data_IF_417806837277
#
_entry.id   IF_417806837277
#
_cell.length_a   1.000
_cell.length_b   1.000
_cell.length_c   1.000
_cell.angle_alpha   90.00
_cell.angle_beta   90.00
_cell.angle_gamma   90.00
#
_symmetry.space_group_name_H-M   'P 1'
#
loop_
_entity.id
_entity.type
_entity.pdbx_description
1 polymer ?
#
# COMPACT_ATOMS: atom_id res chain seq x y z
N UNK A 1 -2.32 -35.99 -52.12
CA UNK A 1 -2.51 -36.03 -51.30
C UNK A 1 -1.00 -35.05 -50.90
N UNK A 2 0.63 -35.07 -50.79
CA UNK A 2 1.61 -34.39 -50.35
C UNK A 2 1.33 -32.92 -51.01
N UNK A 3 0.39 -32.84 -52.04
CA UNK A 3 0.57 -31.13 -52.22
C UNK A 3 -0.39 -30.79 -51.10
N UNK A 4 -1.48 -30.73 -50.62
CA UNK A 4 -2.08 -30.09 -49.58
C UNK A 4 -1.84 -30.49 -48.06
N UNK A 5 -0.88 -31.45 -47.98
CA UNK A 5 0.10 -31.58 -46.37
C UNK A 5 1.01 -30.70 -45.96
N UNK A 6 1.94 -30.01 -47.40
CA UNK A 6 2.92 -29.13 -46.84
C UNK A 6 2.54 -27.59 -46.55
N UNK A 7 1.43 -27.14 -47.20
CA UNK A 7 0.75 -26.07 -47.26
C UNK A 7 0.25 -25.94 -45.84
N UNK A 8 -0.78 -27.37 -45.68
CA UNK A 8 -1.56 -26.92 -44.15
C UNK A 8 -0.92 -27.02 -42.93
N UNK A 9 0.73 -27.74 -42.97
CA UNK A 9 1.35 -27.68 -42.15
C UNK A 9 2.03 -26.48 -41.82
N UNK A 10 2.55 -25.72 -43.28
CA UNK A 10 2.82 -24.46 -42.78
C UNK A 10 1.97 -23.31 -42.56
N UNK A 11 1.03 -23.87 -42.61
CA UNK A 11 0.00 -22.32 -41.69
C UNK A 11 -0.61 -22.64 -40.60
N UNK A 12 -0.47 -23.86 -39.99
CA UNK A 12 -0.37 -24.32 -38.52
C UNK A 12 0.67 -23.78 -37.98
N UNK A 13 1.98 -23.92 -38.58
CA UNK A 13 2.76 -23.25 -37.58
C UNK A 13 2.77 -21.76 -37.48
N UNK A 14 2.57 -21.45 -38.70
CA UNK A 14 1.98 -19.81 -38.70
C UNK A 14 1.08 -19.71 -37.89
N UNK A 15 -0.09 -20.25 -37.65
CA UNK A 15 -0.87 -20.07 -36.38
C UNK A 15 -0.16 -20.43 -35.00
N UNK A 16 0.12 -21.25 -35.10
CA UNK A 16 0.77 -21.39 -33.51
C UNK A 16 1.72 -20.50 -33.54
N UNK A 17 3.03 -19.81 -34.29
CA UNK A 17 3.46 -18.96 -33.89
C UNK A 17 2.88 -17.60 -33.79
N UNK A 18 1.86 -16.89 -34.53
CA UNK A 18 1.21 -15.67 -34.05
C UNK A 18 -0.14 -16.14 -32.87
N UNK A 19 -0.22 -17.06 -32.48
CA UNK A 19 -0.98 -17.60 -31.14
C UNK A 19 0.01 -16.95 -30.15
N UNK A 20 1.68 -17.96 -30.58
CA UNK A 20 2.96 -17.47 -29.31
C UNK A 20 3.02 -16.14 -29.04
N UNK A 21 3.19 -15.50 -29.98
CA UNK A 21 3.40 -13.93 -29.91
C UNK A 21 2.62 -13.30 -29.04
N UNK A 22 0.99 -13.41 -29.77
CA UNK A 22 -0.11 -12.86 -28.99
C UNK A 22 -0.21 -13.02 -27.18
N UNK A 23 0.10 -14.08 -26.97
CA UNK A 23 0.23 -14.93 -25.75
C UNK A 23 1.24 -13.77 -24.85
N UNK A 24 2.61 -13.87 -25.63
CA UNK A 24 3.97 -13.44 -25.00
C UNK A 24 2.93 -12.26 -24.89
N UNK A 25 2.51 -11.16 -25.84
CA UNK A 25 1.98 -10.00 -25.45
C UNK A 25 1.81 -9.81 -24.23
N UNK A 26 0.56 -10.03 -24.20
CA UNK A 26 -1.00 -10.12 -23.31
C UNK A 26 -0.42 -10.67 -21.98
N UNK A 27 0.79 -11.70 -21.97
CA UNK A 27 1.19 -11.78 -20.45
C UNK A 27 2.11 -10.91 -20.25
N UNK A 28 2.62 -10.00 -21.19
CA UNK A 28 3.65 -8.66 -20.71
C UNK A 28 3.17 -7.68 -20.56
N UNK A 29 1.99 -7.46 -20.67
CA UNK A 29 1.08 -6.26 -20.45
C UNK A 29 -0.15 -6.87 -19.17
N UNK A 30 -0.14 -8.07 -18.71
CA UNK A 30 -0.67 -8.70 -17.49
C UNK A 30 0.13 -8.10 -16.11
N UNK A 31 1.82 -8.65 -16.46
CA UNK A 31 2.62 -8.89 -15.46
C UNK A 31 2.91 -7.13 -15.14
N UNK A 32 3.12 -6.49 -16.23
CA UNK A 32 3.51 -4.95 -16.23
C UNK A 32 1.90 -4.25 -15.27
N UNK A 33 0.82 -4.78 -15.56
CA UNK A 33 -0.46 -4.17 -14.79
C UNK A 33 -0.04 -4.38 -13.53
N UNK A 34 -0.57 -5.89 -13.10
CA UNK A 34 0.10 -6.49 -12.06
C UNK A 34 0.94 -6.09 -11.09
N UNK A 35 2.37 -5.61 -11.66
CA UNK A 35 3.32 -4.96 -11.04
C UNK A 35 3.01 -3.69 -10.28
N UNK A 36 2.75 -2.79 -11.71
CA UNK A 36 1.80 -1.34 -10.80
C UNK A 36 0.95 -1.18 -9.83
N UNK A 37 -0.19 -2.41 -10.01
CA UNK A 37 -0.76 -2.24 -9.26
C UNK A 37 -0.32 -3.24 -7.37
N UNK A 38 0.70 -3.76 -7.90
CA UNK A 38 1.13 -4.04 -6.40
C UNK A 38 1.83 -2.75 -5.81
N UNK A 39 2.52 -2.18 -6.67
CA UNK A 39 3.36 -1.21 -6.34
C UNK A 39 2.73 -0.09 -5.47
N UNK A 40 1.73 0.38 -6.50
CA UNK A 40 0.83 1.32 -5.59
C UNK A 40 0.12 0.81 -4.40
N UNK A 41 -0.17 -0.52 -4.17
CA UNK A 41 -0.67 -1.00 -2.82
C UNK A 41 0.66 -0.65 -1.48
N UNK A 42 2.04 -1.13 -2.43
CA UNK A 42 2.63 -0.84 -1.08
C UNK A 42 3.02 0.98 -0.68
N UNK A 43 3.12 1.51 -1.87
CA UNK A 43 3.20 2.92 -1.60
C UNK A 43 1.69 3.23 -0.68
N UNK A 44 0.84 2.89 -1.07
CA UNK A 44 -0.55 3.51 -0.15
C UNK A 44 -0.34 3.12 1.57
N UNK A 45 0.40 1.33 1.44
CA UNK A 45 0.37 1.06 2.81
C UNK A 45 1.37 1.67 3.53
N UNK A 46 2.42 2.35 2.84
CA UNK A 46 3.56 3.18 3.26
C UNK A 46 3.67 4.91 3.99
N UNK A 47 2.56 4.86 3.23
CA UNK A 47 2.31 6.39 3.33
C UNK A 47 0.93 6.68 4.08
N UNK A 48 0.41 5.16 3.96
CA UNK A 48 -1.11 5.07 5.06
C UNK A 48 -0.88 5.49 6.77
N UNK A 49 -1.85 6.47 7.21
CA UNK A 49 -1.94 6.58 8.62
C UNK A 49 -1.14 5.84 9.50
N UNK A 50 0.20 6.13 10.18
CA UNK A 50 0.60 5.29 10.77
C UNK A 50 1.39 4.04 10.39
N UNK A 51 1.58 4.21 8.56
CA UNK A 51 2.62 3.51 8.07
C UNK A 51 4.18 4.30 8.25
N UNK A 52 5.15 3.15 7.73
CA UNK A 52 6.50 3.90 8.11
C UNK A 52 6.77 5.21 7.92
N UNK A 53 6.27 5.85 6.89
CA UNK A 53 6.52 7.33 6.59
C UNK A 53 5.59 8.36 6.79
N UNK A 54 4.08 7.65 7.35
CA UNK A 54 2.95 8.50 7.28
C UNK A 54 2.52 9.62 6.64
N UNK A 55 1.86 10.29 7.30
CA UNK A 55 1.61 11.76 6.26
C UNK A 55 2.68 12.94 6.60
N UNK A 56 2.86 13.98 5.34
CA UNK A 56 3.48 14.44 5.60
C UNK A 56 3.30 15.38 6.75
N UNK A 57 1.97 15.47 6.34
CA UNK A 57 1.27 16.96 7.77
C UNK A 57 0.44 15.93 8.78
N UNK A 58 1.03 15.26 9.69
CA UNK A 58 0.43 14.74 10.63
C UNK A 58 -0.76 15.70 11.44
N UNK A 59 -2.21 15.15 11.41
CA UNK A 59 -3.12 16.06 12.79
C UNK A 59 -2.24 15.83 13.83
N UNK A 60 -2.26 16.62 14.65
CA UNK A 60 -1.64 16.74 15.77
C UNK A 60 -2.74 16.64 17.16
N UNK A 61 -4.15 16.57 16.79
CA UNK A 61 -5.14 16.31 17.42
C UNK A 61 -5.66 14.42 17.26
N UNK A 62 -4.69 13.96 16.35
CA UNK A 62 -5.64 12.83 16.08
C UNK A 62 -5.01 11.97 16.75
N UNK A 63 -6.00 10.87 17.74
CA UNK A 63 -5.77 9.98 18.83
C UNK A 63 -5.96 8.85 18.52
N UNK A 64 -5.35 7.71 18.40
CA UNK A 64 -5.43 6.21 18.44
C UNK A 64 -5.07 5.52 19.23
N UNK A 65 -6.58 4.25 19.23
CA UNK A 65 -6.83 3.58 19.89
C UNK A 65 -6.44 2.10 19.60
N UNK A 66 -6.56 1.00 20.43
CA UNK A 66 -6.68 -0.30 20.08
C UNK A 66 -8.37 -0.30 19.37
N UNK A 67 -7.86 -1.35 17.90
CA UNK A 67 -9.13 -1.92 18.01
C UNK A 67 -9.66 -3.02 18.45
N UNK A 68 -11.59 -2.82 19.06
CA UNK A 68 -11.54 -3.86 20.45
C UNK A 68 -11.77 -5.12 19.81
N UNK A 69 -12.32 -5.02 18.52
CA UNK A 69 -12.51 -6.52 17.61
C UNK A 69 -11.53 -7.11 17.15
N UNK A 70 -10.22 -7.06 17.56
CA UNK A 70 -9.06 -7.99 17.86
C UNK A 70 -9.00 -9.29 18.42
N UNK A 71 -9.88 -10.35 18.56
CA UNK A 71 -9.55 -11.50 19.15
C UNK A 71 -8.41 -11.71 19.84
N UNK A 72 -8.29 -12.52 20.88
CA UNK A 72 -7.20 -12.84 21.77
C UNK A 72 -5.89 -13.59 20.76
N UNK A 73 -4.59 -13.02 21.58
CA UNK A 73 -3.71 -13.57 20.99
C UNK A 73 -3.01 -12.94 19.21
N UNK A 74 -3.41 -11.94 18.94
CA UNK A 74 -3.09 -11.36 18.05
C UNK A 74 -1.91 -10.35 17.88
N UNK A 75 -0.63 -10.51 17.67
CA UNK A 75 0.53 -9.42 17.96
C UNK A 75 0.30 -8.60 17.82
N UNK A 76 -0.14 -8.06 15.97
CA UNK A 76 -0.55 -6.85 15.87
C UNK A 76 -1.59 -6.52 16.32
N UNK A 77 -1.41 -5.44 16.97
CA UNK A 77 -2.48 -4.88 17.42
C UNK A 77 -3.05 -3.74 16.74
N UNK A 78 -3.78 -3.53 15.85
CA UNK A 78 -4.38 -2.70 15.04
C UNK A 78 -4.80 -1.35 15.54
N UNK A 79 -4.23 -0.84 15.36
CA UNK A 79 -4.70 1.34 15.60
C UNK A 79 -5.85 1.78 14.76
N UNK A 80 -6.97 2.48 15.60
CA UNK A 80 -7.70 2.91 14.78
C UNK A 80 -8.41 4.70 15.10
N UNK A 81 -8.43 5.36 14.74
CA UNK A 81 -8.92 6.46 15.15
C UNK A 81 -9.66 6.79 16.36
N UNK A 82 -9.39 7.28 17.40
CA UNK A 82 -10.28 7.17 18.14
C UNK A 82 -11.21 8.78 18.11
N UNK A 83 -12.32 8.97 17.42
CA UNK A 83 -13.02 9.98 17.42
C UNK A 83 -13.17 10.46 18.30
N UNK A 84 -13.78 10.03 19.69
CA UNK A 84 -14.43 10.49 20.77
C UNK A 84 -13.49 10.73 21.66
N UNK A 85 -11.67 10.62 21.21
CA UNK A 85 -10.68 11.24 22.65
C UNK A 85 -11.10 12.78 22.73
N UNK A 86 -11.16 13.56 22.28
CA UNK A 86 -11.26 14.83 22.27
C UNK A 86 -12.41 15.17 22.62
N UNK A 87 -14.04 14.87 22.55
CA UNK A 87 -15.01 14.72 23.26
C UNK A 87 -14.96 14.82 25.04
N UNK A 88 -14.00 13.29 25.27
CA UNK A 88 -13.94 13.15 26.77
C UNK A 88 -12.94 13.78 27.63
N UNK A 89 -12.07 14.13 26.76
CA UNK A 89 -10.84 15.06 27.19
C UNK A 89 -10.60 16.11 26.05
N UNK A 90 -10.81 17.55 26.52
CA UNK A 90 -10.91 18.33 25.60
C UNK A 90 -9.50 19.18 25.39
N UNK A 91 -9.70 19.96 24.42
CA UNK A 91 -8.16 20.12 24.28
C UNK A 91 -8.05 21.67 24.83
N UNK A 92 -7.05 21.51 25.67
CA UNK A 92 -6.25 22.77 26.21
C UNK A 92 -4.88 23.10 25.33
N UNK A 93 -5.12 24.19 25.40
CA UNK A 93 -4.17 25.27 24.68
C UNK A 93 -2.65 24.81 25.11
N UNK A 94 -2.60 24.75 26.35
CA UNK A 94 -1.06 24.73 26.86
C UNK A 94 -0.43 23.55 26.43
N UNK A 95 -1.53 22.51 26.23
CA UNK A 95 -0.69 21.52 26.09
C UNK A 95 0.11 21.12 24.83
N UNK A 96 -1.10 21.51 23.44
CA UNK A 96 0.29 22.10 22.45
C UNK A 96 1.44 22.52 22.31
N UNK A 97 1.32 23.86 23.06
CA UNK A 97 2.89 24.32 23.33
C UNK A 97 3.89 23.40 24.17
N UNK A 98 3.60 22.92 24.98
CA UNK A 98 4.93 21.82 25.34
C UNK A 98 5.02 20.58 24.58
N UNK A 99 4.12 20.33 23.74
CA UNK A 99 4.54 18.99 22.54
C UNK A 99 5.39 19.70 21.57
N UNK A 100 5.20 20.71 20.65
CA UNK A 100 5.95 21.65 20.38
C UNK A 100 7.33 21.85 20.59
N UNK A 101 7.15 22.42 21.74
CA UNK A 101 8.14 22.92 22.64
C UNK A 101 9.54 21.90 22.77
N UNK A 102 8.86 20.29 23.24
CA UNK A 102 9.22 19.11 23.29
C UNK A 102 10.27 18.60 21.97
N UNK A 103 11.05 19.77 21.18
CA UNK A 103 12.21 19.46 20.20
C UNK A 103 13.32 18.56 20.89
N UNK A 104 13.54 17.57 20.14
CA UNK A 104 14.81 16.39 20.83
C UNK A 104 15.94 17.04 20.96
N UNK A 105 15.90 18.17 20.30
CA UNK A 105 17.59 19.36 20.06
C UNK A 105 17.78 20.10 21.37
N UNK A 106 16.66 19.90 22.68
CA UNK A 106 17.43 21.15 23.68
C UNK A 106 18.19 20.32 24.75
N UNK A 107 18.14 18.69 24.98
CA UNK A 107 18.44 17.31 25.79
C UNK A 107 20.11 17.29 25.66
N UNK A 108 20.92 18.71 25.06
CA UNK A 108 22.03 18.13 24.25
C UNK A 108 22.83 18.64 24.59
N UNK A 109 22.91 19.74 25.58
CA UNK A 109 24.27 21.10 25.77
C UNK A 109 24.14 21.24 27.71
N UNK A 110 24.70 20.52 28.18
CA UNK A 110 25.41 21.13 29.06
C UNK A 110 26.41 19.95 29.91
#
# INVERSE_FOLDING_TARGET
AIQLWAPNQLNFIHELLDQQKTQFYQNLSFNQRHLESEWEKIENELTRERGLWGRVTPDPLAKWELDPTEGPLRMRKRMILNKSFNSRYPYLPSYLTRLLLRSPNSDGML
#
